data_IF_138021646182
#
_entry.id   IF_138021646182
#
_cell.length_a   1.000
_cell.length_b   1.000
_cell.length_c   1.000
_cell.angle_alpha   90.00
_cell.angle_beta   90.00
_cell.angle_gamma   90.00
#
_symmetry.space_group_name_H-M   'P 1'
#
loop_
_entity.id
_entity.type
_entity.pdbx_description
1 polymer ?
#
# COMPACT_ATOMS: atom_id res chain seq x y z
N UNK A 1 -6.57 0.42 -17.60
CA UNK A 1 -5.45 0.63 -16.41
C UNK A 1 -4.29 1.81 -16.28
N UNK A 2 -4.31 2.13 -17.60
CA UNK A 2 -3.24 3.24 -17.63
C UNK A 2 -3.52 4.99 -17.22
N UNK A 3 -4.61 5.28 -17.29
CA UNK A 3 -5.66 6.55 -16.38
C UNK A 3 -5.60 6.34 -14.88
N UNK A 4 -5.93 5.03 -14.64
CA UNK A 4 -5.81 4.84 -13.15
C UNK A 4 -4.70 4.46 -12.61
N UNK A 5 -3.22 4.43 -13.01
CA UNK A 5 -2.04 4.36 -12.78
C UNK A 5 -1.39 5.89 -13.04
N UNK A 6 -1.91 6.29 -13.70
CA UNK A 6 -1.26 7.65 -14.08
C UNK A 6 -2.07 8.77 -12.69
N UNK A 7 -3.43 8.60 -12.23
CA UNK A 7 -4.23 9.25 -11.30
C UNK A 7 -3.60 8.94 -10.04
N UNK A 8 -3.43 7.82 -9.28
CA UNK A 8 -2.94 6.94 -8.30
C UNK A 8 -1.10 7.46 -8.13
N UNK A 9 -0.79 8.01 -9.18
CA UNK A 9 0.32 8.37 -8.60
C UNK A 9 0.69 10.05 -8.43
N UNK A 10 -0.52 10.63 -8.33
CA UNK A 10 -0.35 12.36 -8.30
C UNK A 10 -1.56 12.11 -6.61
N UNK A 11 -1.62 10.97 -5.97
CA UNK A 11 -2.03 10.90 -4.76
C UNK A 11 -0.66 10.80 -3.72
N UNK A 12 -0.82 11.95 -2.73
CA UNK A 12 0.22 11.91 -1.63
C UNK A 12 0.57 10.50 -0.79
N UNK A 13 -0.66 9.68 -0.73
CA UNK A 13 -1.24 8.84 0.00
C UNK A 13 -0.49 7.53 -0.41
N UNK A 14 -0.26 7.50 -2.12
CA UNK A 14 0.20 6.04 -2.71
C UNK A 14 1.51 6.19 -2.44
N UNK A 15 2.40 4.87 -2.45
CA UNK A 15 3.68 4.28 -2.15
C UNK A 15 3.45 3.51 -3.54
N UNK A 16 3.06 2.79 -3.73
CA UNK A 16 3.70 2.10 -5.01
C UNK A 16 2.31 1.58 -5.67
N UNK A 17 2.31 1.25 -6.83
CA UNK A 17 1.40 0.48 -7.81
C UNK A 17 1.78 -0.67 -8.08
N UNK A 18 1.03 -1.85 -8.42
CA UNK A 18 1.76 -2.91 -9.05
C UNK A 18 0.07 -3.66 -9.67
N UNK A 19 0.60 -4.49 -11.05
CA UNK A 19 -0.81 -5.05 -11.26
C UNK A 19 -1.05 -6.62 -10.15
N UNK A 20 -2.14 -6.81 -10.20
CA UNK A 20 -2.82 -7.71 -9.06
C UNK A 20 -2.21 -9.07 -9.67
N UNK A 21 -2.08 -10.01 -8.79
CA UNK A 21 -2.02 -11.18 -9.19
C UNK A 21 -3.48 -11.92 -9.83
N UNK A 22 -2.71 -12.99 -10.82
CA UNK A 22 -4.13 -13.65 -11.65
C UNK A 22 -5.04 -14.08 -11.09
N UNK A 23 -5.28 -14.71 -9.74
CA UNK A 23 -6.00 -14.92 -9.05
C UNK A 23 -7.11 -13.66 -8.47
N UNK A 24 -6.10 -12.67 -8.33
CA UNK A 24 -7.01 -11.46 -8.07
C UNK A 24 -7.33 -10.54 -8.88
N UNK A 25 -7.51 -10.79 -10.64
CA UNK A 25 -8.24 -10.50 -11.46
C UNK A 25 -7.08 -9.79 -12.25
N UNK A 26 -5.58 -10.18 -12.17
CA UNK A 26 -4.77 -10.10 -12.96
C UNK A 26 -4.29 -8.52 -14.19
N UNK A 27 -4.47 -8.33 -15.10
CA UNK A 27 -4.24 -7.24 -16.09
C UNK A 27 -5.44 -6.26 -15.32
N UNK A 28 -6.66 -6.92 -15.30
CA UNK A 28 -8.00 -6.25 -14.95
C UNK A 28 -7.77 -5.42 -13.35
N UNK A 29 -6.92 -5.72 -12.59
CA UNK A 29 -7.11 -5.15 -11.72
C UNK A 29 -5.30 -4.87 -10.41
N UNK A 30 -5.16 -3.59 -9.87
CA UNK A 30 -4.11 -3.33 -9.45
C UNK A 30 -3.69 -3.27 -7.75
N UNK A 31 -2.85 -3.53 -7.48
CA UNK A 31 -2.53 -3.81 -5.96
C UNK A 31 -1.96 -2.14 -5.78
N UNK A 32 -2.26 -1.49 -4.54
CA UNK A 32 -1.88 -0.04 -4.31
C UNK A 32 -1.31 0.11 -2.49
N UNK A 33 0.07 0.19 -2.97
CA UNK A 33 0.40 0.45 -1.06
C UNK A 33 0.27 1.74 -0.89
N UNK A 34 -0.30 1.75 0.32
CA UNK A 34 -0.74 3.18 0.79
C UNK A 34 0.09 3.58 1.94
N UNK A 35 0.25 4.81 1.90
CA UNK A 35 1.12 5.34 3.62
C UNK A 35 0.32 5.14 4.46
N UNK A 36 1.18 4.39 5.16
CA UNK A 36 0.50 3.87 7.20
C UNK A 36 0.52 5.53 7.87
N UNK A 37 -0.47 5.62 8.81
CA UNK A 37 -0.94 6.63 9.21
C UNK A 37 0.17 6.76 10.45
N UNK A 38 0.60 7.90 10.75
CA UNK A 38 1.94 7.63 12.05
C UNK A 38 1.32 7.10 13.00
N UNK A 39 -0.09 7.46 13.92
CA UNK A 39 -0.08 6.94 15.13
C UNK A 39 -0.22 4.85 14.76
N UNK A 40 -0.87 4.68 13.23
CA UNK A 40 -0.79 3.34 13.30
C UNK A 40 0.85 3.09 13.12
N UNK A 41 1.93 3.80 12.86
CA UNK A 41 3.23 3.58 12.50
C UNK A 41 4.14 3.26 14.12
N UNK A 42 3.22 4.29 14.74
CA UNK A 42 3.93 4.35 16.38
C UNK A 42 3.38 2.92 16.72
N UNK A 43 2.23 2.58 16.75
CA UNK A 43 1.13 1.50 17.56
C UNK A 43 2.01 0.35 16.66
N UNK A 44 2.54 -0.04 15.51
CA UNK A 44 3.46 -1.33 14.81
C UNK A 44 4.72 -0.93 15.72
N UNK A 45 5.33 0.04 15.76
CA UNK A 45 6.71 -0.08 16.60
C UNK A 45 6.88 -0.22 17.73
N UNK A 46 5.68 0.01 18.92
CA UNK A 46 5.45 -0.63 20.15
C UNK A 46 4.77 -1.76 20.29
N UNK A 47 3.91 -2.64 19.31
CA UNK A 47 3.70 -3.74 19.35
C UNK A 47 4.78 -4.68 19.10
N UNK A 48 5.87 -4.43 17.97
CA UNK A 48 7.32 -5.51 17.42
C UNK A 48 8.31 -4.81 18.43
N UNK A 49 8.41 -3.56 18.95
CA UNK A 49 9.21 -3.66 20.38
C UNK A 49 9.14 -4.45 21.21
N UNK A 50 7.72 -4.49 21.63
CA UNK A 50 7.69 -5.24 22.99
C UNK A 50 7.71 -6.99 22.48
N UNK A 51 8.41 -7.40 21.47
CA UNK A 51 8.55 -8.27 21.21
C UNK A 51 10.09 -8.96 21.55
N UNK A 52 11.04 -8.07 21.11
CA UNK A 52 12.40 -8.19 21.63
C UNK A 52 12.80 -7.96 22.73
N UNK A 53 12.53 -7.96 23.75
CA UNK A 53 12.59 -8.17 25.43
C UNK A 53 12.33 -9.34 25.90
#
# INVERSE_FOLDING_TARGET
>A
KSFVSSWLQQIKEVQCVHSAQRFHGGSGAVYVLLRKSADKKLENRERHQKRLG
#
